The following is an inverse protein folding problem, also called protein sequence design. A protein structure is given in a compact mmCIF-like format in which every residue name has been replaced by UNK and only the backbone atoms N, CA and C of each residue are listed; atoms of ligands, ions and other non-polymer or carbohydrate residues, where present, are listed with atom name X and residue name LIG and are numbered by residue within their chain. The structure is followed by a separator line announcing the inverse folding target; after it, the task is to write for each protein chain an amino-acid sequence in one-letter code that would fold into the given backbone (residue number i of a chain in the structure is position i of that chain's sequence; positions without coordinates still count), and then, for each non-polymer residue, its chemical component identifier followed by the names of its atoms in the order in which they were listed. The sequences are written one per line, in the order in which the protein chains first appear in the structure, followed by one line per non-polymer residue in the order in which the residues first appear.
data_IF_147536508299
#
_entry.id   IF_147536508299
#
_cell.length_a   1.000
_cell.length_b   1.000
_cell.length_c   1.000
_cell.angle_alpha   90.00
_cell.angle_beta   90.00
_cell.angle_gamma   90.00
#
_symmetry.space_group_name_H-M   'P 1'
#
loop_
_entity.id
_entity.type
_entity.pdbx_description
1 polymer ?
#
# COMPACT_ATOMS: atom_id res chain seq x y z
N UNK A 1 -49.86 -8.34 16.35
CA UNK A 1 -48.96 -9.05 17.10
C UNK A 1 -49.28 -10.64 16.93
N UNK A 2 -48.09 -11.20 16.48
CA UNK A 2 -47.87 -12.59 16.43
C UNK A 2 -46.34 -12.61 16.01
N UNK A 3 -45.98 -13.31 17.29
CA UNK A 3 -44.03 -13.89 17.11
C UNK A 3 -43.44 -12.85 17.74
N UNK A 4 -43.69 -12.31 18.67
CA UNK A 4 -42.06 -13.18 19.23
C UNK A 4 -41.50 -14.70 18.95
N UNK A 5 -40.66 -14.59 18.86
CA UNK A 5 -39.87 -15.83 18.64
C UNK A 5 -38.91 -16.09 17.65
N UNK A 6 -37.92 -15.30 17.31
CA UNK A 6 -36.97 -15.37 16.95
C UNK A 6 -35.45 -14.50 17.43
N UNK A 7 -35.03 -14.71 18.78
CA UNK A 7 -33.69 -15.32 19.45
C UNK A 7 -32.59 -14.43 18.12
N UNK A 8 -32.68 -13.30 19.00
CA UNK A 8 -30.93 -13.30 20.00
C UNK A 8 -29.99 -14.07 19.07
N UNK A 9 -29.53 -13.54 17.91
CA UNK A 9 -28.24 -13.90 17.16
C UNK A 9 -27.54 -12.78 16.63
N UNK A 10 -26.25 -12.27 16.35
CA UNK A 10 -26.07 -11.08 16.22
C UNK A 10 -26.50 -9.58 17.20
N UNK A 11 -25.70 -9.56 18.59
CA UNK A 11 -24.55 -9.84 18.94
C UNK A 11 -23.16 -8.34 18.20
N UNK A 12 -23.62 -7.26 19.28
CA UNK A 12 -22.43 -7.31 19.29
C UNK A 12 -21.28 -6.27 18.03
N UNK A 13 -21.60 -5.20 17.92
CA UNK A 13 -20.77 -4.50 17.10
C UNK A 13 -20.09 -3.64 18.25
N UNK A 14 -19.42 -4.21 18.50
CA UNK A 14 -18.25 -3.82 19.37
C UNK A 14 -17.84 -2.00 19.27
N UNK A 15 -18.50 -1.09 20.35
CA UNK A 15 -18.28 0.30 20.78
C UNK A 15 -16.84 0.44 21.04
N UNK A 16 -15.85 0.71 19.94
CA UNK A 16 -14.40 0.84 20.15
C UNK A 16 -14.11 2.17 21.12
N UNK A 17 -14.36 1.67 22.32
CA UNK A 17 -14.15 2.62 23.57
C UNK A 17 -13.12 2.36 23.63
N UNK A 18 -11.90 3.47 22.62
CA UNK A 18 -10.48 3.50 23.40
C UNK A 18 -10.43 4.10 24.84
N UNK A 19 -10.21 2.91 25.71
CA UNK A 19 -9.97 3.31 27.08
C UNK A 19 -8.38 3.94 27.27
N UNK A 20 -8.09 5.51 27.39
CA UNK A 20 -6.76 5.57 27.74
C UNK A 20 -6.55 5.64 29.33
N UNK A 21 -5.67 4.59 30.46
CA UNK A 21 -5.36 4.90 31.45
C UNK A 21 -3.88 4.68 32.26
N UNK A 22 -3.72 5.59 33.27
CA UNK A 22 -2.39 5.70 33.52
C UNK A 22 -1.77 5.36 34.81
N UNK A 23 -1.05 3.95 34.76
CA UNK A 23 -0.40 3.44 35.53
C UNK A 23 0.44 4.26 36.17
N UNK A 24 1.09 4.27 37.28
CA UNK A 24 2.27 4.98 37.61
C UNK A 24 3.48 4.98 36.90
N UNK A 25 3.56 3.72 35.95
CA UNK A 25 4.97 4.21 35.02
C UNK A 25 4.79 4.28 33.44
N UNK A 26 3.33 4.10 33.30
CA UNK A 26 2.97 3.73 31.89
C UNK A 26 1.91 4.38 31.53
N UNK A 27 1.52 4.98 30.21
CA UNK A 27 0.15 4.98 29.50
C UNK A 27 -0.20 4.01 28.38
N UNK A 28 -1.18 3.58 29.13
CA UNK A 28 -1.68 2.05 28.88
C UNK A 28 -3.16 2.51 27.67
N UNK A 29 -2.74 2.47 26.57
CA UNK A 29 -3.62 2.85 25.48
C UNK A 29 -4.54 1.27 25.01
N UNK A 30 -5.54 0.99 25.29
CA UNK A 30 -6.49 0.19 24.89
C UNK A 30 -7.77 0.30 23.67
N UNK A 31 -7.03 0.01 22.48
CA UNK A 31 -7.92 0.06 21.32
C UNK A 31 -8.62 -1.30 20.71
N UNK A 32 -10.07 -1.62 21.09
CA UNK A 32 -10.49 -2.67 20.77
C UNK A 32 -9.35 -3.98 21.56
N UNK A 33 -8.95 -5.08 20.46
CA UNK A 33 -8.42 -5.86 21.39
C UNK A 33 -7.10 -5.64 21.30
N UNK A 34 -6.14 -4.66 20.98
CA UNK A 34 -4.93 -3.97 20.85
C UNK A 34 -4.58 -3.34 22.36
N UNK A 35 -4.00 -4.08 23.40
CA UNK A 35 -3.30 -3.09 24.14
C UNK A 35 -2.13 -2.43 24.14
N UNK A 36 -1.77 -1.02 24.01
CA UNK A 36 -0.63 -0.35 23.74
C UNK A 36 -0.06 -0.17 24.97
N UNK A 37 1.17 -0.64 25.67
CA UNK A 37 1.68 -0.45 27.22
C UNK A 37 2.86 0.50 26.47
N UNK A 38 3.09 2.12 27.11
CA UNK A 38 4.01 2.88 26.57
C UNK A 38 4.63 3.13 28.56
N UNK A 39 6.00 2.53 28.24
CA UNK A 39 6.35 2.63 29.20
C UNK A 39 7.30 4.33 29.64
N UNK A 40 7.16 4.64 30.65
CA UNK A 40 7.94 6.08 30.95
C UNK A 40 9.43 5.69 31.33
N UNK A 41 10.06 5.11 30.70
CA UNK A 41 11.40 4.73 30.54
C UNK A 41 11.87 4.57 32.17
N UNK A 42 12.88 3.17 31.90
CA UNK A 42 14.23 3.07 32.64
C UNK A 42 15.21 2.00 32.02
N UNK A 43 16.30 2.44 31.81
CA UNK A 43 17.20 2.23 31.21
C UNK A 43 17.68 0.87 31.66
N UNK A 44 17.73 -0.15 30.60
CA UNK A 44 18.96 -1.15 30.83
C UNK A 44 19.34 -1.39 29.54
N UNK A 45 20.44 -2.13 29.74
CA UNK A 45 21.17 -2.33 28.30
C UNK A 45 20.32 -3.94 27.77
N UNK A 46 19.49 -3.73 27.18
CA UNK A 46 19.18 -5.15 26.03
C UNK A 46 19.53 -4.71 24.97
N UNK A 47 19.87 -5.83 24.42
CA UNK A 47 20.95 -6.17 22.92
C UNK A 47 18.78 -6.66 22.10
N UNK A 48 18.34 -5.50 22.17
CA UNK A 48 16.89 -5.39 21.81
C UNK A 48 17.56 -5.45 20.28
N UNK A 49 17.01 -6.65 19.12
CA UNK A 49 16.73 -6.84 17.84
C UNK A 49 15.71 -5.74 17.67
N UNK A 50 16.27 -4.44 17.07
CA UNK A 50 15.29 -3.24 17.02
C UNK A 50 14.99 -3.50 15.91
N UNK A 51 13.89 -4.23 15.37
CA UNK A 51 12.88 -4.28 13.78
C UNK A 51 12.64 -2.68 13.88
N UNK A 52 13.76 -2.14 13.39
CA UNK A 52 13.57 -0.74 12.87
C UNK A 52 12.22 -0.94 11.77
N UNK A 53 10.96 -0.06 12.47
CA UNK A 53 10.38 0.05 11.75
C UNK A 53 10.72 1.53 10.90
N UNK A 54 11.21 0.83 9.79
CA UNK A 54 11.51 2.05 8.75
C UNK A 54 10.12 2.61 8.16
N UNK A 55 10.09 3.96 8.50
CA UNK A 55 8.67 4.74 7.99
C UNK A 55 8.96 4.69 6.26
N UNK A 56 8.40 3.61 5.36
CA UNK A 56 8.14 3.86 4.45
C UNK A 56 7.92 4.91 3.08
N UNK A 57 8.05 5.68 2.43
CA UNK A 57 7.78 6.34 1.41
C UNK A 57 6.88 5.45 0.92
N UNK A 58 5.65 6.22 0.18
CA UNK A 58 4.66 5.48 -0.25
C UNK A 58 4.45 6.65 -1.49
N UNK A 59 3.98 6.42 -2.74
CA UNK A 59 3.93 6.81 -3.76
C UNK A 59 2.38 6.20 -4.66
N UNK A 60 1.69 7.00 -5.04
CA UNK A 60 0.79 6.20 -6.20
C UNK A 60 0.57 7.77 -6.92
N UNK A 61 0.48 6.68 -8.56
CA UNK A 61 0.34 7.44 -9.63
C UNK A 61 -0.70 6.36 -10.63
N UNK A 62 -1.65 7.56 -11.50
CA UNK A 62 -2.09 7.32 -12.36
C UNK A 62 -1.38 7.20 -13.83
N UNK A 63 -1.05 6.34 -14.93
CA UNK A 63 -0.42 6.77 -15.51
C UNK A 63 -1.33 5.89 -16.76
N UNK A 64 -1.46 6.79 -18.00
CA UNK A 64 -2.23 6.14 -19.02
C UNK A 64 -1.26 5.69 -20.04
N UNK A 65 -2.19 4.54 -20.99
CA UNK A 65 -1.47 4.25 -21.81
C UNK A 65 -0.72 5.10 -23.17
N UNK A 66 0.49 5.06 -23.04
CA UNK A 66 0.98 5.79 -23.89
C UNK A 66 1.76 7.02 -23.49
N UNK A 67 1.99 6.75 -21.84
CA UNK A 67 2.93 7.33 -20.86
C UNK A 67 3.83 6.56 -20.14
N UNK A 68 4.85 6.83 -19.64
CA UNK A 68 5.68 5.84 -19.03
C UNK A 68 6.07 6.80 -17.62
N UNK A 69 5.70 5.90 -16.36
CA UNK A 69 6.46 6.60 -15.16
C UNK A 69 8.13 6.39 -15.08
N UNK A 70 8.75 7.04 -14.64
CA UNK A 70 10.38 6.83 -14.43
C UNK A 70 10.32 7.19 -13.28
N UNK A 71 11.42 6.05 -12.24
CA UNK A 71 12.27 6.19 -11.15
C UNK A 71 13.59 6.61 -11.65
N UNK A 72 13.87 7.70 -10.95
CA UNK A 72 15.29 8.83 -11.56
C UNK A 72 16.53 7.42 -10.60
N UNK A 73 16.13 7.45 -9.37
CA UNK A 73 17.21 6.58 -8.62
C UNK A 73 17.70 4.89 -9.02
N UNK A 74 16.44 4.17 -9.54
CA UNK A 74 17.00 2.87 -9.80
C UNK A 74 16.80 3.50 -11.28
N UNK A 75 17.01 4.37 -12.20
CA UNK A 75 16.90 4.38 -13.85
C UNK A 75 16.19 3.39 -14.19
N UNK A 76 14.39 3.39 -13.88
CA UNK A 76 13.36 2.94 -13.95
C UNK A 76 12.30 2.87 -14.96
N UNK A 77 12.37 2.35 -15.91
CA UNK A 77 10.55 2.79 -16.62
C UNK A 77 9.56 1.71 -16.36
N UNK A 78 8.84 2.47 -15.93
CA UNK A 78 7.44 1.24 -16.21
C UNK A 78 6.54 1.66 -17.25
N UNK A 79 6.06 1.52 -18.21
CA UNK A 79 5.02 1.57 -19.21
C UNK A 79 4.03 0.69 -19.52
N UNK A 80 2.93 0.98 -18.72
CA UNK A 80 1.62 0.63 -18.63
C UNK A 80 1.07 0.79 -20.43
N UNK A 81 0.47 -0.73 -20.54
CA UNK A 81 -0.19 -0.97 -21.72
C UNK A 81 -1.09 -1.84 -21.71
N UNK A 82 -1.87 -1.94 -21.85
CA UNK A 82 -3.32 -2.61 -22.77
C UNK A 82 -3.90 -3.59 -23.85
N UNK A 83 -3.45 -4.84 -23.52
CA UNK A 83 -4.28 -5.80 -24.36
C UNK A 83 -5.52 -6.12 -24.62
N UNK A 84 -6.00 -5.68 -25.49
CA UNK A 84 -7.49 -5.57 -26.00
C UNK A 84 -8.26 -6.86 -26.11
N UNK A 85 -7.55 -7.93 -26.32
CA UNK A 85 -7.68 -9.39 -26.45
C UNK A 85 -7.55 -9.96 -25.04
N UNK A 86 -6.94 -9.52 -24.33
CA UNK A 86 -7.28 -10.27 -22.87
C UNK A 86 -8.04 -9.13 -21.85
N UNK A 87 -8.44 -8.20 -22.30
CA UNK A 87 -9.45 -7.08 -21.92
C UNK A 87 -8.04 -6.55 -20.51
N UNK A 88 -6.93 -6.33 -20.35
CA UNK A 88 -6.16 -7.01 -19.61
C UNK A 88 -4.43 -5.62 -19.42
N UNK A 89 -4.17 -4.91 -18.62
CA UNK A 89 -2.78 -4.33 -18.54
C UNK A 89 -1.78 -5.38 -18.21
N UNK A 90 -0.99 -4.87 -18.85
CA UNK A 90 0.34 -5.50 -18.76
C UNK A 90 1.39 -3.98 -18.81
N UNK A 91 2.54 -4.19 -17.80
CA UNK A 91 3.61 -3.82 -17.60
C UNK A 91 4.75 -3.87 -17.95
N UNK A 92 5.21 -3.18 -19.39
CA UNK A 92 6.60 -3.14 -19.90
C UNK A 92 7.84 -2.82 -18.78
N UNK A 93 8.73 -2.94 -18.11
CA UNK A 93 10.05 -2.72 -17.86
C UNK A 93 10.94 -3.11 -18.26
N UNK A 94 12.45 -2.47 -18.25
CA UNK A 94 13.72 -2.83 -18.01
C UNK A 94 14.17 -4.28 -17.55
N UNK A 95 13.18 -4.90 -16.75
CA UNK A 95 13.03 -6.51 -16.48
C UNK A 95 12.56 -7.33 -17.29
N UNK A 96 11.14 -6.86 -18.05
CA UNK A 96 10.29 -7.38 -18.84
C UNK A 96 8.76 -7.01 -18.66
N UNK A 97 8.54 -7.94 -18.99
CA UNK A 97 6.74 -7.75 -19.00
C UNK A 97 6.16 -8.63 -17.97
N UNK A 98 5.36 -7.85 -17.05
CA UNK A 98 4.41 -8.17 -16.57
C UNK A 98 3.04 -7.86 -16.60
N UNK A 99 1.71 -9.13 -16.45
CA UNK A 99 0.50 -9.18 -16.64
C UNK A 99 0.10 -8.57 -14.92
N UNK A 100 -1.03 -7.40 -14.85
CA UNK A 100 -1.84 -7.52 -14.25
C UNK A 100 -2.28 -8.06 -13.01
N UNK A 101 -2.76 -8.47 -11.96
CA UNK A 101 -1.51 -7.00 -11.18
C UNK A 101 -0.08 -7.73 -11.16
N UNK A 102 0.19 -6.63 -11.14
CA UNK A 102 2.18 -6.31 -11.39
C UNK A 102 2.73 -6.15 -10.25
N UNK A 103 3.39 -7.03 -9.34
CA UNK A 103 3.88 -6.48 -8.15
C UNK A 103 5.77 -7.46 -7.90
N UNK A 104 6.35 -6.30 -8.25
CA UNK A 104 8.01 -6.42 -8.48
C UNK A 104 8.95 -6.09 -7.57
N UNK A 105 9.80 -6.88 -7.11
CA UNK A 105 10.80 -5.50 -6.14
C UNK A 105 12.14 -5.40 -6.87
N UNK A 106 12.54 -4.31 -6.59
CA UNK A 106 13.90 -3.65 -7.41
C UNK A 106 14.46 -2.91 -6.47
N UNK A 107 16.14 -3.48 -5.78
CA UNK A 107 16.25 -2.95 -4.58
C UNK A 107 15.63 -2.17 -3.83
N UNK A 108 14.55 -3.26 -2.71
CA UNK A 108 14.10 -3.33 -1.66
C UNK A 108 13.08 -2.19 -2.14
N UNK A 109 12.53 -1.77 -3.24
CA UNK A 109 11.33 -1.08 -3.32
C UNK A 109 10.08 -1.95 -4.24
N UNK A 110 9.38 -1.94 -3.32
CA UNK A 110 7.69 -2.80 -4.15
C UNK A 110 7.38 -1.85 -5.22
N UNK A 111 6.65 -2.48 -6.14
CA UNK A 111 6.18 -1.90 -7.42
C UNK A 111 5.07 -2.54 -7.72
N UNK A 112 3.76 -1.94 -7.30
CA UNK A 112 2.52 -2.71 -7.44
C UNK A 112 1.50 -1.88 -9.24
N UNK A 113 1.12 -2.66 -9.70
CA UNK A 113 0.90 -1.80 -11.19
C UNK A 113 -0.71 -2.73 -10.94
N UNK A 114 -1.47 -2.06 -10.76
CA UNK A 114 -3.23 -2.51 -11.45
C UNK A 114 -3.82 -1.86 -12.24
N UNK A 115 -5.11 -1.74 -12.70
CA UNK A 115 -5.81 -1.04 -13.62
C UNK A 115 -6.61 0.01 -12.76
N UNK A 116 -6.76 0.80 -13.04
CA UNK A 116 -7.38 2.10 -12.81
C UNK A 116 -8.70 2.69 -13.38
N UNK A 117 -8.90 2.36 -14.73
CA UNK A 117 -9.71 2.60 -15.60
C UNK A 117 -9.49 2.00 -17.06
N UNK A 118 -10.15 1.48 -17.61
CA UNK A 118 -10.22 0.76 -19.25
C UNK A 118 -12.04 1.47 -19.51
N UNK A 119 -11.18 2.21 -20.45
CA UNK A 119 -12.40 2.64 -21.31
C UNK A 119 -12.23 2.68 -22.77
N UNK A 120 -13.68 3.45 -23.83
CA UNK A 120 -13.15 2.64 -25.48
C UNK A 120 -11.98 3.71 -25.92
N UNK A 121 -11.62 4.71 -25.16
CA UNK A 121 -10.35 5.51 -25.86
C UNK A 121 -9.29 5.79 -24.64
N UNK A 122 -9.19 5.63 -23.65
CA UNK A 122 -8.58 5.75 -22.59
C UNK A 122 -8.31 4.73 -21.65
N UNK A 123 -7.28 4.12 -21.55
CA UNK A 123 -6.55 3.34 -20.77
C UNK A 123 -5.64 3.76 -19.73
N UNK A 124 -5.86 3.74 -18.29
CA UNK A 124 -5.49 4.26 -16.45
C UNK A 124 -4.80 2.51 -16.01
N UNK A 125 -3.95 2.67 -15.95
CA UNK A 125 -3.45 2.33 -14.48
C UNK A 125 -3.34 3.05 -13.16
N UNK A 126 -2.94 2.37 -12.12
CA UNK A 126 -2.58 2.73 -11.09
C UNK A 126 -1.20 1.96 -11.28
N UNK A 127 -0.16 2.72 -10.55
CA UNK A 127 1.12 2.60 -10.23
C UNK A 127 1.56 2.81 -8.55
N UNK A 128 1.49 1.97 -7.83
CA UNK A 128 2.03 2.41 -6.46
C UNK A 128 3.63 1.57 -6.33
N UNK A 129 4.04 2.50 -5.61
CA UNK A 129 5.64 2.21 -5.05
C UNK A 129 6.00 2.46 -3.67
N UNK A 130 6.45 1.58 -3.17
CA UNK A 130 6.65 1.28 -1.76
C UNK A 130 8.09 1.24 -1.13
N UNK A 131 8.81 2.62 -0.61
CA UNK A 131 10.19 2.63 -0.60
C UNK A 131 11.38 2.82 0.86
N UNK A 132 12.15 2.07 0.89
CA UNK A 132 12.74 2.74 2.61
C UNK A 132 13.52 4.08 1.84
N UNK A 133 13.25 4.86 0.91
CA UNK A 133 14.05 6.12 0.74
C UNK A 133 13.41 6.98 -0.16
N UNK A 134 13.58 8.16 0.20
CA UNK A 134 12.85 9.37 -1.10
C UNK A 134 13.56 9.13 -2.60
N UNK A 135 12.21 8.84 -2.98
CA UNK A 135 12.34 9.12 -4.49
C UNK A 135 11.96 10.05 -5.48
N UNK A 136 12.20 10.23 -6.50
CA UNK A 136 12.31 11.28 -7.60
C UNK A 136 11.28 10.41 -8.95
N UNK A 137 10.28 10.56 -8.91
CA UNK A 137 9.38 9.77 -9.52
C UNK A 137 8.58 10.80 -11.00
N UNK A 138 8.80 10.75 -12.20
CA UNK A 138 8.30 11.61 -13.32
C UNK A 138 7.22 10.65 -14.30
N UNK A 139 6.36 11.23 -14.56
CA UNK A 139 5.44 10.59 -15.70
C UNK A 139 5.90 11.26 -17.27
N UNK A 140 5.84 10.88 -18.46
CA UNK A 140 6.14 11.55 -19.61
C UNK A 140 6.02 10.68 -20.57
N UNK A 141 5.29 11.36 -22.14
CA UNK A 141 4.60 10.66 -22.76
C UNK A 141 6.05 9.94 -23.72
N UNK A 142 5.80 8.25 -24.26
CA UNK A 142 6.27 7.76 -24.82
C UNK A 142 6.63 8.41 -26.45
N UNK A 143 7.65 9.33 -26.39
CA UNK A 143 7.93 9.25 -27.92
C UNK A 143 8.38 8.50 -29.20
N UNK A 144 7.24 8.13 -29.60
CA UNK A 144 7.47 7.48 -30.70
C UNK A 144 8.13 7.80 -31.69
N UNK A 145 9.42 7.22 -32.18
CA UNK A 145 10.33 7.47 -32.88
C UNK A 145 10.34 6.77 -34.62
#
# INVERSE_FOLDING_TARGET
MRLLGLVVVLGLIVSVAGCISFSDNAVIISLGNQTYTIPLNQTTNQTSNKTVNQELYNYSYEVQVGEELYIRELNFTIRPDYDISKQKFFFATPQGVYWEPMNITVENITILGESYFAGTSIYISKITIESPRELSIEIREVNSS
#
